data_IF_655371985101
#
_entry.id   IF_655371985101
#
_cell.length_a   1.000
_cell.length_b   1.000
_cell.length_c   1.000
_cell.angle_alpha   90.00
_cell.angle_beta   90.00
_cell.angle_gamma   90.00
#
_symmetry.space_group_name_H-M   'P 1'
#
loop_
_entity.id
_entity.type
_entity.pdbx_description
1 polymer ?
#
# COMPACT_ATOMS: atom_id res chain seq x y z
N UNK A 1 -0.54 -28.80 4.54
CA UNK A 1 0.23 -27.41 4.08
C UNK A 1 0.06 -27.64 2.33
N UNK A 2 -0.89 -27.13 1.42
CA UNK A 2 -0.98 -27.48 0.26
C UNK A 2 0.37 -26.20 -0.29
N UNK A 3 0.69 -27.01 -1.29
CA UNK A 3 1.51 -26.39 -2.31
C UNK A 3 0.70 -26.09 -3.36
N UNK A 4 0.12 -24.63 -3.63
CA UNK A 4 -0.26 -24.33 -4.20
C UNK A 4 0.69 -24.24 -5.30
N UNK A 5 0.28 -24.85 -6.44
CA UNK A 5 0.69 -25.30 -7.66
C UNK A 5 -0.50 -24.21 -9.10
N UNK A 6 -0.26 -22.99 -9.59
CA UNK A 6 -0.71 -22.20 -10.73
C UNK A 6 -0.32 -22.98 -12.05
N UNK A 7 -1.25 -23.25 -12.97
CA UNK A 7 -0.56 -23.08 -14.54
C UNK A 7 -1.14 -22.11 -15.12
N UNK A 8 -0.43 -21.29 -16.14
CA UNK A 8 -0.24 -20.39 -16.78
C UNK A 8 -0.38 -21.27 -18.34
N UNK A 9 -1.81 -20.57 -19.09
CA UNK A 9 -2.03 -20.88 -20.34
C UNK A 9 -1.69 -19.55 -20.75
N UNK A 10 -0.97 -19.47 -21.90
CA UNK A 10 0.10 -18.60 -23.19
C UNK A 10 -0.48 -18.68 -24.68
N UNK A 11 -1.48 -18.17 -24.96
CA UNK A 11 -1.61 -17.93 -26.47
C UNK A 11 -0.56 -17.22 -27.42
N UNK A 12 0.17 -17.45 -28.24
CA UNK A 12 1.02 -16.35 -28.86
C UNK A 12 0.86 -16.86 -30.47
N UNK A 13 0.84 -15.81 -31.01
CA UNK A 13 1.34 -15.92 -32.44
C UNK A 13 2.07 -15.21 -33.17
N UNK A 14 2.57 -15.32 -34.64
CA UNK A 14 3.78 -14.84 -34.94
C UNK A 14 3.22 -13.39 -34.99
N UNK A 15 3.97 -12.51 -35.73
CA UNK A 15 3.93 -11.46 -36.46
C UNK A 15 3.13 -11.42 -37.72
N UNK A 16 2.80 -12.43 -38.36
CA UNK A 16 2.02 -12.82 -39.71
C UNK A 16 0.48 -13.52 -39.42
N UNK A 17 0.47 -13.56 -37.73
CA UNK A 17 -0.86 -13.98 -37.44
C UNK A 17 -0.81 -15.85 -37.37
N UNK A 18 0.53 -16.72 -37.91
CA UNK A 18 0.28 -17.89 -37.99
C UNK A 18 0.29 -18.29 -36.07
N UNK A 19 -0.21 -18.98 -36.02
CA UNK A 19 0.14 -20.08 -34.47
C UNK A 19 1.84 -20.74 -33.87
N UNK A 20 2.20 -20.62 -33.24
CA UNK A 20 3.75 -21.16 -32.88
C UNK A 20 3.36 -22.73 -32.50
N UNK A 21 3.11 -23.49 -33.49
CA UNK A 21 2.92 -24.80 -33.25
C UNK A 21 3.94 -25.38 -32.97
N UNK A 22 4.48 -26.51 -32.10
CA UNK A 22 5.01 -27.55 -31.70
C UNK A 22 7.00 -26.63 -31.76
N UNK A 23 6.79 -25.74 -31.58
CA UNK A 23 7.75 -24.72 -31.08
C UNK A 23 8.39 -24.68 -29.18
N UNK A 24 10.00 -25.15 -29.12
CA UNK A 24 10.02 -24.85 -27.93
C UNK A 24 10.24 -23.50 -27.38
N UNK A 25 9.69 -23.40 -26.67
CA UNK A 25 9.37 -22.01 -25.59
C UNK A 25 10.27 -21.94 -24.40
N UNK A 26 11.19 -21.36 -24.46
CA UNK A 26 12.59 -21.34 -23.35
C UNK A 26 11.76 -20.16 -22.27
N UNK A 27 11.56 -20.64 -20.99
CA UNK A 27 10.79 -19.69 -19.92
C UNK A 27 11.70 -19.50 -18.96
N UNK A 28 11.46 -18.12 -18.15
CA UNK A 28 12.29 -17.99 -16.60
C UNK A 28 11.12 -17.42 -15.50
N UNK A 29 11.46 -17.48 -14.81
CA UNK A 29 10.47 -17.29 -13.64
C UNK A 29 11.27 -16.76 -12.29
N UNK A 30 11.09 -15.02 -11.76
CA UNK A 30 11.47 -14.67 -11.90
C UNK A 30 10.54 -13.90 -10.30
N UNK A 31 10.51 -14.27 -9.01
CA UNK A 31 10.25 -14.13 -7.87
C UNK A 31 10.84 -12.70 -6.83
N UNK A 32 9.58 -11.66 -7.04
CA UNK A 32 10.21 -10.20 -6.46
C UNK A 32 9.37 -10.61 -5.31
N UNK A 33 9.83 -10.17 -4.33
CA UNK A 33 9.96 -10.14 -2.86
C UNK A 33 9.23 -8.12 -2.90
N UNK A 34 7.86 -8.29 -2.53
CA UNK A 34 6.80 -6.68 -2.06
C UNK A 34 6.57 -6.27 -0.93
N UNK A 35 7.09 -5.30 -0.37
CA UNK A 35 6.76 -4.71 1.26
C UNK A 35 6.43 -3.24 0.92
N UNK A 36 5.16 -2.73 1.15
CA UNK A 36 4.34 -1.38 0.48
C UNK A 36 4.61 -0.98 -0.59
N UNK A 37 5.00 -1.46 -1.50
CA UNK A 37 4.71 -1.27 -3.05
C UNK A 37 6.19 -1.10 -3.58
N UNK A 38 7.31 -1.62 -2.56
CA UNK A 38 8.94 -1.46 -3.27
C UNK A 38 9.39 -3.23 -3.28
N UNK A 39 9.85 -3.05 -4.53
CA UNK A 39 10.22 -4.37 -4.68
C UNK A 39 11.80 -4.63 -4.31
N UNK A 40 11.68 -5.58 -3.07
CA UNK A 40 12.58 -5.27 -2.42
C UNK A 40 13.57 -6.19 -2.84
N UNK A 41 13.56 -7.38 -3.91
CA UNK A 41 14.52 -8.40 -4.18
C UNK A 41 14.00 -9.14 -5.57
N UNK A 42 14.88 -9.97 -6.42
CA UNK A 42 14.00 -10.42 -6.96
C UNK A 42 15.61 -11.37 -7.51
N UNK A 43 14.44 -12.77 -7.77
CA UNK A 43 15.41 -13.97 -7.46
C UNK A 43 14.71 -15.03 -8.61
N UNK A 44 15.55 -15.55 -9.38
CA UNK A 44 15.27 -16.29 -10.63
C UNK A 44 14.87 -17.95 -9.48
N UNK A 45 13.68 -18.39 -9.56
CA UNK A 45 13.54 -19.48 -9.09
C UNK A 45 13.27 -20.18 -9.90
N UNK A 46 13.20 -20.44 -10.96
CA UNK A 46 13.08 -21.21 -12.17
C UNK A 46 13.41 -21.14 -13.95
N UNK A 47 13.69 -21.99 -14.50
CA UNK A 47 13.84 -21.69 -15.94
C UNK A 47 13.74 -23.18 -16.24
N UNK A 48 13.45 -23.17 -17.71
CA UNK A 48 12.98 -24.79 -18.47
C UNK A 48 12.35 -24.29 -19.91
N UNK A 49 12.29 -24.74 -20.88
CA UNK A 49 11.88 -25.64 -22.09
C UNK A 49 10.18 -25.92 -21.96
N UNK A 50 9.56 -25.40 -22.73
CA UNK A 50 7.92 -26.35 -22.73
C UNK A 50 7.79 -26.47 -24.25
N UNK A 51 6.98 -26.91 -24.85
CA UNK A 51 6.68 -27.10 -26.42
C UNK A 51 4.91 -27.01 -26.55
N UNK A 52 5.07 -25.78 -27.23
CA UNK A 52 3.90 -25.43 -27.48
C UNK A 52 3.00 -26.35 -28.47
N UNK A 53 1.58 -26.23 -28.42
CA UNK A 53 0.87 -27.55 -28.75
C UNK A 53 0.45 -26.89 -30.12
N UNK A 54 -0.39 -27.61 -30.58
CA UNK A 54 -0.80 -27.73 -32.37
C UNK A 54 -1.76 -26.17 -32.10
N UNK A 55 -2.37 -25.79 -31.52
CA UNK A 55 -3.30 -24.24 -30.97
C UNK A 55 -1.95 -23.12 -30.18
N UNK A 56 -0.98 -23.35 -30.50
CA UNK A 56 0.20 -22.30 -30.21
C UNK A 56 0.45 -22.34 -28.41
N UNK A 57 -0.46 -23.41 -27.34
CA UNK A 57 -0.50 -22.91 -26.47
C UNK A 57 0.30 -23.73 -25.82
N UNK A 58 1.03 -23.31 -24.42
CA UNK A 58 1.94 -23.71 -23.82
C UNK A 58 1.34 -23.55 -22.12
N UNK A 59 2.20 -24.30 -21.26
CA UNK A 59 2.19 -24.11 -19.98
C UNK A 59 2.96 -24.16 -19.22
N UNK A 60 3.09 -23.54 -18.68
CA UNK A 60 4.18 -23.18 -17.38
C UNK A 60 4.05 -23.50 -16.46
N UNK A 61 4.18 -24.86 -15.38
CA UNK A 61 4.27 -25.09 -14.35
C UNK A 61 5.35 -24.29 -12.76
N UNK A 62 4.54 -23.09 -12.44
CA UNK A 62 5.22 -22.51 -11.68
C UNK A 62 4.49 -22.65 -9.92
N UNK A 63 5.83 -23.01 -9.61
CA UNK A 63 5.62 -23.21 -7.89
C UNK A 63 6.20 -22.47 -6.74
N UNK A 64 4.55 -21.35 -6.41
CA UNK A 64 4.47 -20.22 -5.71
C UNK A 64 5.01 -20.76 -4.19
N UNK A 65 6.36 -20.78 -3.75
CA UNK A 65 6.89 -20.88 -2.75
C UNK A 65 7.42 -19.71 -1.94
N UNK A 66 7.13 -19.64 -0.54
CA UNK A 66 7.37 -18.48 0.31
C UNK A 66 9.17 -18.24 0.40
N UNK A 67 9.29 -17.55 0.41
CA UNK A 67 10.68 -16.90 0.77
C UNK A 67 10.61 -17.26 2.72
N UNK A 68 11.92 -18.52 3.04
CA UNK A 68 12.00 -18.61 4.43
C UNK A 68 11.76 -17.35 5.27
N UNK A 69 13.11 -16.43 4.70
CA UNK A 69 13.21 -15.45 5.23
C UNK A 69 12.29 -14.36 5.65
N UNK A 70 11.16 -14.52 5.16
CA UNK A 70 9.96 -13.73 5.39
C UNK A 70 8.90 -13.92 6.16
N UNK A 71 8.63 -15.31 6.22
CA UNK A 71 7.74 -16.06 6.32
C UNK A 71 6.51 -15.44 7.47
N UNK A 72 6.76 -14.82 8.56
CA UNK A 72 6.62 -14.28 9.68
C UNK A 72 6.19 -12.79 9.35
N UNK A 73 6.67 -12.24 8.04
CA UNK A 73 6.09 -10.68 7.39
C UNK A 73 4.88 -10.92 7.21
N UNK A 74 3.78 -10.58 7.59
CA UNK A 74 2.60 -10.62 6.72
C UNK A 74 2.29 -9.60 6.16
N UNK A 75 2.92 -8.45 5.90
CA UNK A 75 3.01 -6.88 5.14
C UNK A 75 3.74 -6.79 3.77
N UNK A 76 4.58 -8.36 3.72
CA UNK A 76 4.83 -8.79 2.01
C UNK A 76 3.83 -9.72 1.35
N UNK A 77 4.03 -9.53 -0.42
CA UNK A 77 3.79 -10.37 -0.54
C UNK A 77 4.78 -10.82 -1.95
N UNK A 78 4.68 -11.80 -2.93
CA UNK A 78 5.14 -11.88 -3.83
C UNK A 78 4.83 -11.74 -5.41
N UNK A 79 5.84 -11.28 -5.86
CA UNK A 79 5.53 -10.97 -7.36
C UNK A 79 5.98 -12.04 -8.27
N UNK A 80 5.76 -12.84 -9.14
CA UNK A 80 6.16 -14.04 -9.92
C UNK A 80 6.20 -13.37 -11.16
N UNK A 81 7.18 -12.91 -12.07
CA UNK A 81 7.07 -12.46 -13.46
C UNK A 81 7.91 -13.63 -14.33
N UNK A 82 6.90 -14.38 -14.90
CA UNK A 82 7.03 -15.29 -15.98
C UNK A 82 7.40 -14.32 -17.44
N UNK A 83 8.56 -14.77 -18.11
CA UNK A 83 8.99 -14.25 -19.23
C UNK A 83 9.25 -15.48 -20.27
N UNK A 84 8.48 -15.72 -21.12
CA UNK A 84 8.28 -16.85 -22.19
C UNK A 84 8.78 -16.17 -23.14
N UNK A 85 9.97 -17.16 -24.19
CA UNK A 85 10.44 -16.32 -25.47
C UNK A 85 10.16 -17.90 -26.34
N UNK A 86 9.77 -17.44 -27.63
CA UNK A 86 9.96 -18.72 -29.05
C UNK A 86 10.50 -18.35 -29.97
N UNK A 87 11.23 -18.61 -30.54
CA UNK A 87 11.79 -18.39 -31.73
C UNK A 87 11.42 -19.48 -32.85
N UNK A 88 11.18 -19.19 -34.25
CA UNK A 88 10.54 -19.66 -35.31
C UNK A 88 11.49 -19.97 -35.93
N UNK A 89 11.19 -21.26 -37.38
CA UNK A 89 12.21 -21.68 -37.62
C UNK A 89 13.30 -20.69 -38.92
N UNK A 90 12.38 -19.32 -39.10
CA UNK A 90 12.85 -18.15 -39.54
C UNK A 90 13.61 -17.39 -38.76
N UNK A 91 14.00 -17.83 -37.51
CA UNK A 91 15.01 -16.83 -36.50
C UNK A 91 14.06 -15.89 -36.19
N UNK A 92 12.69 -15.54 -36.03
CA UNK A 92 12.15 -14.67 -35.39
C UNK A 92 11.80 -14.62 -34.05
N UNK A 93 12.16 -13.87 -32.92
CA UNK A 93 11.64 -14.37 -31.54
C UNK A 93 10.48 -13.39 -31.30
N UNK A 94 10.12 -13.80 -30.68
CA UNK A 94 8.73 -13.40 -29.68
C UNK A 94 8.98 -13.79 -28.51
N UNK A 95 8.67 -12.60 -27.16
CA UNK A 95 8.74 -12.76 -25.78
C UNK A 95 7.34 -11.96 -25.43
N UNK A 96 7.08 -13.11 -24.49
CA UNK A 96 5.79 -12.38 -23.51
C UNK A 96 5.84 -12.60 -22.12
N UNK A 97 5.62 -11.68 -21.13
CA UNK A 97 5.43 -11.65 -19.64
C UNK A 97 4.41 -11.71 -19.07
N UNK A 98 4.43 -12.03 -18.20
CA UNK A 98 3.35 -12.58 -17.76
C UNK A 98 3.52 -12.65 -15.81
N UNK A 99 2.63 -11.43 -15.29
CA UNK A 99 3.12 -11.20 -13.77
C UNK A 99 1.71 -12.38 -12.86
N UNK A 100 1.91 -13.53 -11.61
CA UNK A 100 1.20 -13.34 -10.87
C UNK A 100 1.83 -12.88 -9.82
N UNK A 101 0.85 -12.30 -8.67
CA UNK A 101 0.91 -11.89 -7.39
C UNK A 101 0.10 -12.82 -6.21
N UNK A 102 0.89 -13.36 -5.45
CA UNK A 102 0.65 -14.60 -4.52
C UNK A 102 1.37 -14.51 -3.10
N UNK A 103 0.29 -14.11 -1.74
CA UNK A 103 1.18 -13.85 -0.60
C UNK A 103 0.16 -14.66 0.61
N UNK A 104 0.47 -14.30 1.73
CA UNK A 104 0.07 -15.03 2.99
C UNK A 104 -1.46 -14.10 3.11
N UNK A 105 -2.18 -13.23 2.51
CA UNK A 105 -2.73 -12.15 1.87
C UNK A 105 -3.28 -11.85 1.20
N UNK A 106 -5.16 -12.05 0.13
CA UNK A 106 -5.53 -11.30 -0.83
C UNK A 106 -5.92 -10.01 -0.74
N UNK A 107 -5.19 -9.67 -0.40
CA UNK A 107 -6.31 -7.67 0.10
C UNK A 107 -4.98 -7.34 0.41
N UNK A 108 -4.79 -5.70 0.03
CA UNK A 108 -3.62 -5.01 0.39
C UNK A 108 -4.59 -3.65 1.27
N UNK A 109 -4.59 -2.97 2.23
CA UNK A 109 -5.36 -2.19 2.76
C UNK A 109 -4.26 -1.15 2.77
N UNK A 110 -4.52 0.17 2.65
CA UNK A 110 -4.07 1.01 2.94
C UNK A 110 -5.11 2.29 3.66
N UNK A 111 -4.51 3.05 3.98
CA UNK A 111 -4.51 4.91 4.49
C UNK A 111 -3.82 5.40 5.02
N UNK A 112 -4.41 6.73 5.00
CA UNK A 112 -3.53 7.94 4.73
C UNK A 112 -3.65 9.27 6.07
N UNK A 113 -3.28 9.25 6.49
CA UNK A 113 -3.39 10.78 7.84
C UNK A 113 -2.38 12.03 7.10
N UNK A 114 -2.61 12.99 7.45
CA UNK A 114 -1.78 14.19 7.27
C UNK A 114 -1.02 13.86 8.75
N UNK A 115 0.12 14.38 8.43
CA UNK A 115 1.19 14.36 9.98
C UNK A 115 0.91 15.14 11.01
N UNK A 116 0.01 16.06 10.34
CA UNK A 116 -0.87 17.17 11.20
C UNK A 116 -2.42 17.53 11.21
N UNK A 117 -2.94 16.77 11.84
CA UNK A 117 -4.25 17.40 11.37
C UNK A 117 -5.35 18.32 12.15
N UNK A 118 -5.51 18.98 12.03
CA UNK A 118 -6.47 20.29 12.63
C UNK A 118 -7.84 20.01 13.05
N UNK A 119 -8.27 19.71 14.00
CA UNK A 119 -9.34 19.17 14.36
C UNK A 119 -10.79 19.98 14.35
N UNK A 120 -10.60 21.13 14.10
CA UNK A 120 -11.48 22.56 14.01
C UNK A 120 -12.62 22.45 12.42
N UNK A 121 -11.55 20.85 11.55
CA UNK A 121 -12.17 21.17 10.47
C UNK A 121 -12.32 19.64 9.78
N UNK A 122 -13.45 19.23 8.94
CA UNK A 122 -13.55 17.96 8.78
C UNK A 122 -12.71 17.25 8.29
N UNK A 123 -12.15 16.02 8.62
CA UNK A 123 -11.72 15.24 8.01
C UNK A 123 -11.65 14.61 7.44
N UNK A 124 -11.67 14.09 5.83
CA UNK A 124 -12.26 13.44 4.75
C UNK A 124 -10.46 12.12 4.15
N UNK A 125 -10.85 11.15 4.61
CA UNK A 125 -10.21 10.12 3.91
C UNK A 125 -10.89 8.91 3.36
N UNK A 126 -10.15 8.14 2.17
CA UNK A 126 -10.54 6.64 1.93
C UNK A 126 -9.49 5.45 2.31
N UNK A 127 -10.21 4.94 2.66
CA UNK A 127 -9.08 3.65 2.97
C UNK A 127 -9.49 2.46 1.47
N UNK A 128 -8.31 2.44 0.98
CA UNK A 128 -8.07 1.98 -0.37
C UNK A 128 -7.78 0.79 0.02
N UNK A 129 -8.72 -0.17 -0.71
CA UNK A 129 -8.69 -1.61 -0.71
C UNK A 129 -8.21 -2.11 -1.98
N UNK A 130 -7.32 -3.19 -2.28
CA UNK A 130 -7.32 -3.41 -3.73
C UNK A 130 -6.64 -5.24 -3.08
N UNK A 131 -6.54 -5.56 -4.25
CA UNK A 131 -6.45 -7.10 -4.45
C UNK A 131 -4.76 -6.94 -4.74
N UNK A 132 -4.10 -8.34 -4.56
CA UNK A 132 -2.77 -8.24 -5.21
C UNK A 132 -1.81 -7.32 -6.53
N UNK A 133 -3.34 -7.61 -7.36
CA UNK A 133 -3.17 -7.20 -8.93
C UNK A 133 -3.42 -5.61 -8.75
N UNK A 134 -3.62 -4.88 -7.98
CA UNK A 134 -3.73 -4.05 -7.88
C UNK A 134 -5.03 -3.01 -8.10
N UNK A 135 -6.38 -4.28 -8.45
CA UNK A 135 -7.55 -4.19 -8.96
C UNK A 135 -8.73 -3.84 -7.26
N UNK A 136 -9.13 -2.66 -7.19
CA UNK A 136 -9.90 -2.21 -5.95
C UNK A 136 -11.30 -3.49 -5.93
N UNK A 137 -11.34 -3.25 -4.34
CA UNK A 137 -12.03 -4.63 -3.68
C UNK A 137 -12.89 -3.45 -3.08
N UNK A 138 -14.11 -3.82 -3.08
CA UNK A 138 -15.08 -3.38 -2.24
C UNK A 138 -15.25 -4.77 -0.73
N UNK A 139 -15.23 -3.81 0.21
CA UNK A 139 -15.49 -4.54 1.55
C UNK A 139 -15.57 -3.46 2.63
N UNK A 140 -16.30 -4.48 3.35
CA UNK A 140 -16.70 -3.42 5.04
C UNK A 140 -15.10 -3.41 5.87
N UNK A 141 -15.20 -2.64 6.51
CA UNK A 141 -13.98 -2.86 7.79
C UNK A 141 -14.30 -1.99 9.04
N UNK A 142 -13.15 -1.89 9.87
CA UNK A 142 -13.70 -1.17 10.71
C UNK A 142 -11.85 -0.61 11.00
N UNK A 143 -12.23 1.09 11.83
CA UNK A 143 -10.93 1.68 12.51
C UNK A 143 -11.22 1.68 14.01
N UNK A 144 -9.60 2.05 14.21
CA UNK A 144 -9.86 2.67 16.23
C UNK A 144 -9.03 3.20 16.00
N UNK A 145 -9.07 4.37 16.52
CA UNK A 145 -8.32 5.60 16.78
C UNK A 145 -7.52 5.46 18.58
N UNK A 146 -6.37 5.23 18.70
CA UNK A 146 -5.46 5.05 19.83
C UNK A 146 -4.52 6.46 19.98
N UNK A 147 -4.62 7.05 21.27
CA UNK A 147 -3.93 8.27 21.63
C UNK A 147 -2.45 7.60 21.94
N UNK A 148 -1.68 8.06 21.49
CA UNK A 148 -0.14 7.70 22.29
C UNK A 148 0.25 8.58 22.87
N UNK A 149 0.93 8.16 23.35
CA UNK A 149 1.99 8.47 24.99
C UNK A 149 2.72 9.66 24.39
N UNK A 150 3.43 9.48 23.24
CA UNK A 150 4.52 10.47 22.58
C UNK A 150 4.49 10.15 21.09
N UNK A 151 5.38 11.46 20.80
CA UNK A 151 5.15 11.86 19.41
C UNK A 151 5.62 10.54 18.32
N UNK A 152 6.56 9.65 19.20
CA UNK A 152 7.13 8.59 18.38
C UNK A 152 6.24 7.02 18.14
N UNK A 153 4.58 7.73 18.67
CA UNK A 153 4.00 6.56 18.41
C UNK A 153 4.15 5.16 18.99
N UNK A 154 4.92 4.76 20.03
CA UNK A 154 5.23 3.77 20.14
C UNK A 154 4.64 2.89 21.20
N UNK A 155 3.72 4.00 22.10
CA UNK A 155 3.13 3.65 23.32
C UNK A 155 1.82 3.79 23.03
N UNK A 156 0.93 3.23 23.13
CA UNK A 156 -0.90 3.58 22.32
C UNK A 156 -1.36 3.31 24.31
N UNK A 157 -2.45 4.35 24.38
CA UNK A 157 -3.46 3.19 24.88
C UNK A 157 -4.13 2.71 24.76
N UNK A 158 -4.39 1.59 26.08
CA UNK A 158 -4.79 0.52 26.13
C UNK A 158 -6.47 0.30 25.45
N UNK A 159 -7.15 1.55 25.42
CA UNK A 159 -8.61 1.67 24.68
C UNK A 159 -8.42 2.33 23.53
N UNK A 160 -9.15 2.16 22.49
CA UNK A 160 -9.29 3.28 21.62
C UNK A 160 -10.29 4.64 21.69
N UNK A 161 -9.88 5.60 21.75
CA UNK A 161 -10.07 6.58 21.89
C UNK A 161 -11.57 7.18 21.03
N UNK A 162 -11.50 6.73 19.44
CA UNK A 162 -12.71 6.56 19.04
C UNK A 162 -12.65 5.05 18.15
N UNK A 163 -13.61 4.53 17.81
CA UNK A 163 -13.69 3.82 16.97
C UNK A 163 -15.08 3.93 15.59
N UNK A 164 -14.92 2.95 14.60
CA UNK A 164 -16.11 3.31 13.56
C UNK A 164 -16.10 2.01 12.58
N UNK A 165 -17.03 2.21 11.37
CA UNK A 165 -17.25 1.17 10.42
C UNK A 165 -16.62 1.78 8.69
N UNK A 166 -16.14 1.79 7.93
CA UNK A 166 -16.47 1.80 6.77
C UNK A 166 -16.40 1.19 5.59
N UNK A 167 -16.82 1.62 4.66
CA UNK A 167 -16.43 1.24 3.24
C UNK A 167 -15.30 1.62 2.56
N UNK A 168 -14.39 0.28 1.92
CA UNK A 168 -13.58 0.63 1.53
C UNK A 168 -13.86 1.04 -0.11
N UNK A 169 -12.53 2.22 -0.38
CA UNK A 169 -12.46 2.53 -1.62
C UNK A 169 -13.59 4.07 -1.78
N UNK A 170 -14.45 4.36 -0.71
CA UNK A 170 -15.43 5.41 -0.37
C UNK A 170 -15.06 6.62 -0.07
N UNK A 171 -15.44 7.84 0.22
CA UNK A 171 -14.71 8.67 0.91
C UNK A 171 -15.49 8.61 2.18
N UNK A 172 -14.95 9.00 2.95
CA UNK A 172 -15.55 8.98 4.53
C UNK A 172 -14.62 9.85 5.56
N UNK A 173 -15.55 11.05 6.62
CA UNK A 173 -15.47 11.61 7.31
C UNK A 173 -15.10 11.36 8.94
N UNK A 174 -13.80 11.67 9.22
CA UNK A 174 -13.55 10.90 10.79
C UNK A 174 -13.96 12.03 11.64
N UNK A 175 -14.45 11.88 13.06
CA UNK A 175 -15.12 13.00 13.64
C UNK A 175 -13.68 13.45 14.60
N UNK A 176 -13.18 14.38 14.48
CA UNK A 176 -12.07 14.51 15.59
C UNK A 176 -12.31 15.63 16.77
N UNK A 177 -13.52 16.39 16.90
CA UNK A 177 -13.94 17.42 17.61
C UNK A 177 -13.25 17.23 19.24
N UNK A 178 -14.59 16.35 19.32
CA UNK A 178 -14.25 15.82 20.85
C UNK A 178 -13.10 15.47 21.15
N UNK A 179 -12.02 14.81 20.53
CA UNK A 179 -10.43 14.06 20.92
C UNK A 179 -9.84 15.53 21.76
N UNK A 180 -8.90 14.79 22.20
CA UNK A 180 -7.86 15.32 23.00
C UNK A 180 -7.20 15.68 21.84
N UNK A 181 -6.46 17.41 22.02
CA UNK A 181 -5.34 17.34 21.28
C UNK A 181 -3.93 16.22 21.66
N UNK A 182 -3.38 16.03 20.57
CA UNK A 182 -1.86 14.90 20.79
C UNK A 182 -1.89 13.65 20.10
N UNK A 183 -0.93 13.10 20.26
CA UNK A 183 -0.41 12.09 18.78
C UNK A 183 -1.67 10.87 18.66
N UNK A 184 -1.71 10.54 17.51
CA UNK A 184 -3.15 9.40 17.33
C UNK A 184 -2.06 8.28 16.04
N UNK A 185 -2.93 7.40 16.73
CA UNK A 185 -2.65 6.13 15.28
C UNK A 185 -4.01 5.98 15.05
N UNK A 186 -4.34 5.82 13.81
CA UNK A 186 -5.42 4.79 13.57
C UNK A 186 -4.80 3.26 12.94
N UNK A 187 -5.91 2.33 13.59
CA UNK A 187 -5.43 1.60 12.91
C UNK A 187 -6.82 0.90 11.99
N UNK A 188 -6.75 0.29 11.13
CA UNK A 188 -7.75 -0.21 9.86
C UNK A 188 -7.63 -1.65 9.77
N UNK A 189 -8.81 -2.42 9.92
CA UNK A 189 -9.00 -3.77 9.63
C UNK A 189 -10.16 -3.77 8.90
N UNK A 190 -9.43 -4.77 7.82
CA UNK A 190 -10.61 -5.96 6.89
C UNK A 190 -10.31 -6.57 6.53
N UNK A 191 -11.77 -7.98 6.67
CA UNK A 191 -11.21 -9.09 6.60
C UNK A 191 -11.17 -9.85 4.89
N UNK A 192 -10.34 -10.64 4.34
CA UNK A 192 -10.32 -11.16 3.33
C UNK A 192 -10.77 -12.18 2.96
N UNK A 193 -11.50 -12.70 1.78
CA UNK A 193 -12.96 -13.77 1.36
C UNK A 193 -12.26 -14.86 2.39
N UNK A 194 -10.94 -15.16 2.72
CA UNK A 194 -10.73 -16.53 3.54
C UNK A 194 -11.23 -16.60 5.25
N UNK A 195 -11.28 -14.77 5.65
CA UNK A 195 -11.69 -14.30 6.85
C UNK A 195 -10.31 -14.05 7.50
N UNK A 196 -9.19 -13.48 6.68
CA UNK A 196 -8.56 -13.63 7.46
C UNK A 196 -7.67 -12.06 7.64
N UNK A 197 -7.50 -11.04 8.40
CA UNK A 197 -7.51 -9.95 8.87
C UNK A 197 -6.37 -9.38 7.91
N UNK A 198 -6.42 -7.99 7.49
CA UNK A 198 -5.65 -7.25 6.96
C UNK A 198 -5.61 -5.89 7.20
N UNK A 199 -4.38 -5.82 8.23
CA UNK A 199 -4.08 -4.27 8.83
C UNK A 199 -3.45 -3.43 8.02
N UNK A 200 -4.22 -2.41 8.25
CA UNK A 200 -2.83 -0.67 7.56
C UNK A 200 -3.13 -0.08 9.19
N UNK A 201 -1.82 1.10 9.75
CA UNK A 201 -1.85 1.80 10.53
C UNK A 201 -1.41 3.42 9.81
N UNK A 202 -2.14 4.20 10.24
CA UNK A 202 -1.16 5.70 10.23
C UNK A 202 -1.44 6.46 11.67
N UNK A 203 -0.42 7.57 11.53
CA UNK A 203 -0.10 8.33 12.45
C UNK A 203 -0.67 9.73 12.41
N UNK A 204 -0.90 10.67 12.85
CA UNK A 204 -1.09 11.85 13.29
C UNK A 204 -0.81 12.34 14.25
N UNK A 205 -0.58 14.05 14.49
CA UNK A 205 -0.71 14.96 15.66
C UNK A 205 -1.87 15.27 15.52
N UNK A 206 -3.26 15.49 16.10
CA UNK A 206 -3.93 16.30 16.20
C UNK A 206 -3.94 17.45 17.00
N UNK A 207 -4.28 18.40 16.77
CA UNK A 207 -4.25 20.12 17.23
C UNK A 207 -5.52 20.91 16.66
N UNK A 208 -5.37 21.73 17.47
CA UNK A 208 -6.52 22.75 17.67
C UNK A 208 -5.98 24.25 17.40
N UNK A 209 -6.90 24.69 16.09
CA UNK A 209 -6.14 26.28 16.32
C UNK A 209 -6.14 26.84 17.87
N UNK A 210 -6.74 26.58 18.77
CA UNK A 210 -7.45 27.04 20.37
C UNK A 210 -6.40 26.75 21.55
N UNK A 211 -5.41 25.79 21.23
CA UNK A 211 -4.63 24.76 22.25
C UNK A 211 -3.33 26.35 21.70
N UNK A 212 -3.22 26.60 23.26
CA UNK A 212 -2.83 27.76 23.68
C UNK A 212 -0.45 27.09 23.65
N UNK A 213 -0.73 25.70 23.57
CA UNK A 213 1.06 25.40 23.04
C UNK A 213 0.65 24.52 21.79
N UNK A 214 1.90 23.58 21.60
CA UNK A 214 2.01 22.64 20.66
C UNK A 214 1.95 21.38 21.82
N UNK A 215 0.69 20.28 20.86
CA UNK A 215 0.55 19.26 21.08
C UNK A 215 1.30 18.28 22.20
N UNK A 216 2.68 18.34 21.38
CA UNK A 216 3.33 17.31 21.44
C UNK A 216 5.04 17.95 21.84
N UNK A 217 5.46 18.02 22.66
CA UNK A 217 6.93 18.68 23.20
C UNK A 217 7.70 18.85 21.39
N UNK A 218 7.88 20.03 21.57
CA UNK A 218 8.84 20.24 20.39
C UNK A 218 9.86 21.76 20.06
N UNK A 219 10.78 21.91 19.28
CA UNK A 219 11.18 23.20 19.60
C UNK A 219 10.23 24.13 18.22
N UNK A 220 10.22 24.05 17.24
CA UNK A 220 9.00 24.74 16.44
C UNK A 220 8.01 23.62 16.05
N UNK A 221 7.21 24.43 15.78
CA UNK A 221 5.58 24.18 15.53
C UNK A 221 5.25 24.78 14.48
N UNK A 222 4.84 24.25 13.02
CA UNK A 222 4.51 25.01 12.15
C UNK A 222 3.25 24.06 11.42
N UNK A 223 2.12 24.79 10.65
CA UNK A 223 1.28 23.89 10.52
C UNK A 223 0.84 25.32 9.38
N UNK A 224 0.92 25.10 8.00
CA UNK A 224 0.16 26.25 6.68
C UNK A 224 -1.46 25.37 6.59
N UNK A 225 -2.48 25.82 7.22
CA UNK A 225 -3.70 25.72 7.48
C UNK A 225 -4.45 25.89 5.69
N UNK A 226 -4.30 26.39 4.84
CA UNK A 226 -4.09 26.24 3.61
C UNK A 226 -3.24 26.35 2.64
N UNK A 227 -2.98 25.67 1.50
CA UNK A 227 -1.98 25.60 -0.08
C UNK A 227 -2.26 26.60 -0.99
N UNK A 228 -3.68 26.90 -1.19
CA UNK A 228 -4.20 27.83 -2.17
C UNK A 228 -4.58 29.11 -1.66
N UNK A 229 -4.11 30.08 -1.96
CA UNK A 229 -4.68 31.44 -1.22
C UNK A 229 -4.16 32.54 -1.86
N UNK A 230 -5.28 33.63 -1.98
CA UNK A 230 -5.09 34.69 -2.99
C UNK A 230 -5.48 35.85 -2.48
N UNK A 231 -6.05 37.30 -2.67
CA UNK A 231 -6.47 38.75 -2.02
C UNK A 231 -8.05 38.44 -0.98
N UNK A 232 -8.69 37.07 -1.84
CA UNK A 232 -10.12 37.21 -0.95
C UNK A 232 -9.17 35.70 0.31
N UNK A 233 -8.96 35.20 0.16
CA UNK A 233 -8.64 34.18 0.66
C UNK A 233 -6.83 33.56 1.38
N UNK A 234 -6.46 34.85 2.36
CA UNK A 234 -5.38 34.94 2.82
C UNK A 234 -4.44 33.83 3.40
N UNK A 235 -3.13 33.41 2.79
CA UNK A 235 -2.27 32.71 3.80
C UNK A 235 -2.46 32.25 4.88
N UNK A 236 -2.77 31.15 5.74
CA UNK A 236 -2.57 31.15 7.52
C UNK A 236 -1.88 30.29 7.61
N UNK A 237 -1.00 30.83 8.84
CA UNK A 237 -0.23 29.79 9.20
C UNK A 237 -0.22 30.11 10.81
N UNK A 238 0.08 28.95 11.22
CA UNK A 238 0.32 28.36 12.63
C UNK A 238 1.52 28.12 13.10
N UNK A 239 2.18 28.96 14.31
CA UNK A 239 3.16 28.94 14.75
C UNK A 239 3.25 28.28 16.32
N UNK A 240 4.00 27.43 16.59
CA UNK A 240 3.82 27.35 18.49
C UNK A 240 5.44 26.69 18.70
N UNK A 241 5.76 26.81 20.01
CA UNK A 241 6.73 25.94 20.59
C UNK A 241 6.48 25.78 21.78
N UNK A 242 6.78 24.29 22.42
CA UNK A 242 6.71 24.10 23.70
C UNK A 242 7.75 24.60 24.69
N UNK A 243 8.66 25.30 23.87
CA UNK A 243 10.03 25.71 25.18
C UNK A 243 9.34 26.96 25.60
N UNK A 244 9.34 26.96 26.97
CA UNK A 244 9.84 28.98 27.91
C UNK A 244 10.68 29.50 27.01
N UNK A 245 10.48 31.04 27.56
CA UNK A 245 10.84 32.08 27.26
C UNK A 245 11.79 32.14 25.75
N UNK A 246 10.65 30.73 24.76
CA UNK A 246 11.20 31.16 23.03
C UNK A 246 11.24 32.65 22.40
N UNK A 247 12.12 32.86 21.60
CA UNK A 247 11.97 33.78 20.42
C UNK A 247 12.04 33.24 19.30
N UNK A 248 10.64 33.59 18.66
CA UNK A 248 10.63 33.47 17.52
C UNK A 248 10.99 34.30 16.50
N UNK A 249 11.53 34.39 15.24
CA UNK A 249 11.51 34.74 14.20
C UNK A 249 11.29 34.50 12.86
N UNK A 250 10.52 34.92 12.19
CA UNK A 250 9.83 34.95 10.95
C UNK A 250 10.55 35.88 9.87
N UNK A 251 10.45 35.16 9.02
CA UNK A 251 11.14 36.04 7.76
C UNK A 251 9.92 35.03 6.62
N UNK A 252 9.20 36.37 6.09
CA UNK A 252 8.70 36.32 4.75
C UNK A 252 9.06 37.39 3.48
N UNK A 253 9.65 35.92 2.97
CA UNK A 253 9.96 36.71 1.11
C UNK A 253 8.97 36.49 0.01
N UNK A 254 8.81 37.80 -0.54
CA UNK A 254 7.66 37.79 -1.71
C UNK A 254 8.65 37.33 -2.81
#
# INVERSE_FOLDING_TARGET
RSRRQRQMCIRDRSYSGVLLQDLPVKYTVKRSVVDLWRLAESTQIASGEVIANEDGEFTIPVLLEENNAYKNNTRIYYRYSIEATATNVAGETQSSTDVIAAGNRSLILQTELKEKTCKNQPFNTVFKVQNLNGQPVEVKGTFSLYQAKDADFKQLDENPAATGTFTSNEEMTIEWGNLPSGPYVLKAVVKDGQGKEVTAEANTILFSREDNRPPVETTVWFYEANTEFDATHPAVFCFGTSKKDAYVMMNVFS
#
